data_IF_190791015218
#
_entry.id   IF_190791015218
#
_cell.length_a   1.000
_cell.length_b   1.000
_cell.length_c   1.000
_cell.angle_alpha   90.00
_cell.angle_beta   90.00
_cell.angle_gamma   90.00
#
_symmetry.space_group_name_H-M   'P 1'
#
loop_
_entity.id
_entity.type
_entity.pdbx_description
1 polymer ?
#
# COMPACT_ATOMS: atom_id res chain seq x y z
N UNK A 1 11.02 12.45 1.52
CA UNK A 1 11.92 11.28 1.48
C UNK A 1 13.02 10.53 0.55
N UNK A 2 13.96 10.60 0.61
CA UNK A 2 14.75 9.78 -0.11
C UNK A 2 14.36 8.27 0.40
N UNK A 3 14.52 7.71 -0.92
CA UNK A 3 14.65 6.03 -0.23
C UNK A 3 15.61 5.75 -0.23
N UNK A 4 16.33 5.32 1.19
CA UNK A 4 17.68 4.67 1.15
C UNK A 4 17.31 3.12 1.06
N UNK A 5 17.37 2.77 -0.36
CA UNK A 5 17.69 1.55 -0.43
C UNK A 5 19.26 1.18 -0.94
N UNK A 6 19.46 -0.55 0.26
CA UNK A 6 20.87 -0.66 -0.25
C UNK A 6 20.58 -0.92 -2.04
N UNK A 7 21.90 -0.90 -1.56
CA UNK A 7 22.52 -0.41 -3.15
C UNK A 7 22.47 -2.00 -4.02
N UNK A 8 22.74 -3.27 -2.95
CA UNK A 8 22.76 -4.92 -3.99
C UNK A 8 21.28 -4.59 -4.47
N UNK A 9 20.09 -3.89 -3.26
CA UNK A 9 18.62 -4.46 -3.65
C UNK A 9 18.43 -3.54 -4.75
N UNK A 10 18.59 -2.39 -4.85
CA UNK A 10 18.31 -1.49 -5.86
C UNK A 10 18.92 -2.17 -7.49
N UNK A 11 20.21 -2.61 -7.50
CA UNK A 11 20.84 -3.19 -8.88
C UNK A 11 19.91 -4.38 -8.89
N UNK A 12 19.58 -5.62 -8.02
CA UNK A 12 18.76 -6.59 -8.22
C UNK A 12 17.44 -6.15 -8.73
N UNK A 13 16.74 -5.57 -8.13
CA UNK A 13 15.49 -5.03 -8.86
C UNK A 13 15.92 -4.29 -10.23
N UNK A 14 16.49 -3.45 -10.57
CA UNK A 14 16.68 -3.13 -11.71
C UNK A 14 16.71 -3.90 -12.51
N UNK A 15 17.61 -5.09 -12.73
CA UNK A 15 18.02 -6.19 -13.57
C UNK A 15 16.77 -7.00 -13.64
N UNK A 16 15.71 -7.27 -12.07
CA UNK A 16 14.53 -7.49 -12.45
C UNK A 16 13.67 -7.03 -13.52
N UNK A 17 13.15 -6.35 -13.13
CA UNK A 17 12.01 -5.22 -13.25
C UNK A 17 12.22 -4.24 -14.51
N UNK A 18 13.56 -4.35 -14.82
CA UNK A 18 13.85 -3.54 -16.65
C UNK A 18 13.62 -1.91 -16.34
N UNK A 19 12.80 -1.93 -17.39
CA UNK A 19 11.51 -0.65 -17.54
C UNK A 19 10.87 -0.52 -16.30
N UNK A 20 10.50 -1.22 -15.44
CA UNK A 20 9.47 -1.05 -14.82
C UNK A 20 9.92 -0.25 -13.21
N UNK A 21 11.45 0.12 -13.16
CA UNK A 21 11.96 -0.18 -12.27
C UNK A 21 11.65 1.52 -12.06
N UNK A 22 11.64 2.11 -12.49
CA UNK A 22 11.03 3.77 -12.53
C UNK A 22 10.19 3.93 -11.28
N UNK A 23 9.12 3.07 -12.19
CA UNK A 23 7.59 2.93 -11.33
C UNK A 23 7.26 2.57 -10.06
N UNK A 24 8.58 1.07 -9.75
CA UNK A 24 8.53 1.07 -8.45
C UNK A 24 9.08 1.89 -7.63
N UNK A 25 10.60 2.58 -7.75
CA UNK A 25 10.70 3.48 -7.21
C UNK A 25 9.97 4.47 -6.91
N UNK A 26 9.06 5.13 -7.79
CA UNK A 26 8.03 6.14 -7.23
C UNK A 26 7.02 5.26 -6.34
N UNK A 27 6.72 4.13 -6.46
CA UNK A 27 5.46 3.89 -5.84
C UNK A 27 5.94 3.61 -3.96
N UNK A 28 7.38 3.48 -4.38
CA UNK A 28 7.57 3.30 -2.95
C UNK A 28 8.24 4.80 -1.88
N UNK A 29 8.67 5.66 -2.97
CA UNK A 29 8.45 7.20 -2.55
C UNK A 29 6.94 7.70 -1.73
N UNK A 30 6.02 6.77 -2.54
CA UNK A 30 4.82 7.52 -1.94
C UNK A 30 4.07 6.86 -0.35
N UNK A 31 3.31 7.83 0.31
CA UNK A 31 2.74 7.46 1.73
C UNK A 31 2.08 5.68 1.58
N UNK A 32 2.46 5.02 2.30
CA UNK A 32 1.84 4.09 2.30
C UNK A 32 0.23 3.98 2.33
N UNK A 33 -0.70 3.39 1.76
CA UNK A 33 -1.95 3.13 2.38
C UNK A 33 -2.26 2.70 3.44
N UNK A 34 -3.62 3.67 4.31
CA UNK A 34 -4.16 3.35 5.13
C UNK A 34 -5.37 1.99 5.36
N UNK A 35 -4.98 1.01 5.75
CA UNK A 35 -6.28 -0.06 6.07
C UNK A 35 -6.23 -0.54 7.07
N UNK A 36 -7.80 -0.63 7.27
CA UNK A 36 -8.92 -1.24 8.33
C UNK A 36 -9.40 -2.62 7.75
N UNK A 37 -9.10 -4.10 9.06
CA UNK A 37 -10.12 -4.91 8.76
C UNK A 37 -10.97 -5.09 10.02
N UNK A 38 -12.50 -5.18 9.63
CA UNK A 38 -13.68 -5.06 9.96
C UNK A 38 -14.13 -6.10 10.89
N UNK A 39 -14.29 -6.34 12.12
CA UNK A 39 -14.55 -7.39 12.97
C UNK A 39 -15.56 -7.48 12.46
N UNK A 40 -16.12 -8.95 12.18
CA UNK A 40 -17.70 -9.33 11.53
C UNK A 40 -18.53 -9.40 12.94
N UNK A 41 -17.92 -10.01 14.18
CA UNK A 41 -18.70 -10.08 15.37
C UNK A 41 -19.40 -8.31 15.93
N UNK A 42 -18.88 -7.59 15.61
CA UNK A 42 -19.02 -5.92 16.13
C UNK A 42 -19.94 -5.58 15.24
N UNK A 43 -21.20 -5.09 15.42
CA UNK A 43 -22.09 -4.43 14.44
C UNK A 43 -21.52 -2.98 13.89
N UNK A 44 -20.05 -3.15 13.36
CA UNK A 44 -19.37 -1.57 13.44
C UNK A 44 -19.55 -1.08 11.62
N UNK A 45 -20.08 0.74 11.18
CA UNK A 45 -20.33 0.79 9.80
C UNK A 45 -18.95 0.98 9.22
N UNK A 46 -18.96 0.81 7.91
CA UNK A 46 -18.09 1.05 7.50
C UNK A 46 -17.63 2.62 7.33
N UNK A 47 -16.63 3.32 7.62
CA UNK A 47 -15.78 4.35 7.39
C UNK A 47 -16.22 4.92 6.55
N UNK A 48 -17.04 6.63 6.34
CA UNK A 48 -17.33 7.31 5.46
C UNK A 48 -16.21 7.46 4.01
N UNK A 49 -15.98 7.22 3.33
CA UNK A 49 -15.08 7.79 1.88
C UNK A 49 -14.16 6.40 2.39
N UNK A 50 -14.21 5.43 2.78
CA UNK A 50 -13.50 4.34 2.92
C UNK A 50 -13.34 3.65 1.06
N UNK A 51 -12.52 2.84 0.86
CA UNK A 51 -12.46 1.98 -0.68
C UNK A 51 -12.60 0.70 -0.27
N UNK A 52 -13.38 -0.28 -0.76
CA UNK A 52 -12.99 -1.84 -0.18
C UNK A 52 -11.93 -2.69 -0.83
N UNK A 53 -11.28 -3.34 0.12
CA UNK A 53 -10.36 -3.91 -0.53
C UNK A 53 -10.17 -4.84 -1.34
N UNK A 54 -9.47 -5.13 -3.14
CA UNK A 54 -10.49 -6.17 -3.78
C UNK A 54 -10.19 -7.71 -3.23
N UNK A 55 -9.36 -7.91 -2.51
CA UNK A 55 -8.71 -9.53 -2.32
C UNK A 55 -9.09 -9.77 -0.88
N UNK A 56 -9.17 -8.87 0.30
CA UNK A 56 -10.07 -9.19 1.41
C UNK A 56 -11.51 -8.46 1.31
N UNK A 57 -12.52 -9.52 1.69
CA UNK A 57 -14.08 -8.92 1.41
C UNK A 57 -14.50 -8.04 2.48
N UNK A 58 -13.44 -8.25 3.92
CA UNK A 58 -13.81 -7.05 4.88
C UNK A 58 -12.71 -6.27 5.33
N UNK A 59 -11.79 -6.04 4.09
CA UNK A 59 -10.62 -4.99 3.86
C UNK A 59 -11.24 -3.72 3.74
N UNK A 60 -10.71 -2.59 3.86
CA UNK A 60 -11.59 -0.75 3.47
C UNK A 60 -9.59 -0.29 3.46
N UNK A 61 -9.53 0.66 2.68
CA UNK A 61 -8.61 1.73 2.57
C UNK A 61 -9.40 3.17 3.22
N UNK A 62 -8.70 3.96 3.76
CA UNK A 62 -9.19 4.47 4.81
C UNK A 62 -8.64 5.92 3.49
N UNK A 63 -9.15 7.46 3.91
CA UNK A 63 -8.53 8.35 3.02
C UNK A 63 -7.53 9.02 4.04
N UNK A 64 -7.58 8.92 5.23
CA UNK A 64 -7.11 9.41 6.29
C UNK A 64 -7.04 8.35 7.49
N UNK A 65 -5.57 8.26 8.84
CA UNK A 65 -5.68 8.15 9.75
C UNK A 65 -7.16 8.43 11.02
N UNK A 66 -8.09 7.34 11.19
CA UNK A 66 -8.76 7.90 12.41
C UNK A 66 -8.55 8.40 13.48
#
# INVERSE_FOLDING_TARGET
MSLDLPEAFAMRMQDTLGDQYDAFQQALALPPPISIRLNKMRNIQIPQGSTSCPWEKDGYYLPSRP
#
